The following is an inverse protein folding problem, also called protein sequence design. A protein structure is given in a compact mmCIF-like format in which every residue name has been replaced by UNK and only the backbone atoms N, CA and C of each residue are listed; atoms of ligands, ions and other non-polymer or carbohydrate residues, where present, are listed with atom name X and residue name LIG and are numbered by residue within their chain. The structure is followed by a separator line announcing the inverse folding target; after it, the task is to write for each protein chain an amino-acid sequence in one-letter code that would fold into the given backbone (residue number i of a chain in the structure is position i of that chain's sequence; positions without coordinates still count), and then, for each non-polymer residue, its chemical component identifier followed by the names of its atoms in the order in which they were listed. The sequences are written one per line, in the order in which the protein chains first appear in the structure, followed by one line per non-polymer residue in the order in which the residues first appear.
data_IF_636850741558
#
_entry.id   IF_636850741558
#
_cell.length_a   1.000
_cell.length_b   1.000
_cell.length_c   1.000
_cell.angle_alpha   90.00
_cell.angle_beta   90.00
_cell.angle_gamma   90.00
#
_symmetry.space_group_name_H-M   'P 1'
#
loop_
_entity.id
_entity.type
_entity.pdbx_description
1 polymer ?
#
# COMPACT_ATOMS: atom_id res chain seq x y z
N UNK A 1 -5.89 5.20 -0.76
CA UNK A 1 -6.83 4.61 0.44
C UNK A 1 -6.80 5.64 1.44
N UNK A 2 -8.04 5.53 2.48
CA UNK A 2 -8.91 6.09 3.74
C UNK A 2 -8.20 5.56 4.76
N UNK A 3 -8.18 6.46 5.69
CA UNK A 3 -7.42 5.98 7.22
C UNK A 3 -8.51 5.36 7.92
N UNK A 4 -9.83 5.65 7.66
CA UNK A 4 -11.41 5.46 8.32
C UNK A 4 -11.28 3.92 8.17
N UNK A 5 -10.95 3.56 7.09
CA UNK A 5 -11.46 2.14 6.23
C UNK A 5 -10.20 1.02 6.85
N UNK A 6 -9.23 1.40 7.12
CA UNK A 6 -7.77 0.88 7.17
C UNK A 6 -8.15 0.33 8.98
N UNK A 7 -8.55 1.39 9.49
CA UNK A 7 -8.75 0.96 10.94
C UNK A 7 -9.70 -0.33 11.08
N UNK A 8 -10.80 -0.45 10.33
CA UNK A 8 -11.75 -0.95 10.41
C UNK A 8 -11.60 -2.70 10.48
N UNK A 9 -10.26 -2.79 8.87
CA UNK A 9 -10.36 -4.02 8.75
C UNK A 9 -9.63 -4.59 9.99
N UNK A 10 -9.51 -6.46 9.62
CA UNK A 10 -8.57 -7.66 10.89
C UNK A 10 -7.52 -7.64 10.18
N UNK A 11 -6.12 -8.11 11.12
CA UNK A 11 -4.88 -7.90 10.91
C UNK A 11 -5.01 -8.93 9.93
N UNK A 12 -5.30 -9.80 9.66
CA UNK A 12 -5.24 -10.83 8.46
C UNK A 12 -5.78 -10.08 7.05
N UNK A 13 -6.86 -9.17 7.01
CA UNK A 13 -7.27 -8.74 5.83
C UNK A 13 -5.92 -7.50 5.40
N UNK A 14 -5.38 -6.84 6.69
CA UNK A 14 -4.43 -5.59 6.15
C UNK A 14 -2.83 -6.64 5.89
N UNK A 15 -2.97 -7.37 6.13
CA UNK A 15 -1.83 -8.34 5.85
C UNK A 15 -1.58 -8.99 4.46
N UNK A 16 -3.29 -8.91 3.81
CA UNK A 16 -3.19 -9.41 2.27
C UNK A 16 -3.59 -8.16 1.38
N UNK A 17 -4.09 -7.07 1.65
CA UNK A 17 -4.11 -5.91 1.38
C UNK A 17 -2.67 -5.22 0.79
N UNK A 18 -1.77 -5.81 2.05
CA UNK A 18 -0.08 -5.24 2.09
C UNK A 18 0.11 -5.93 1.05
N UNK A 19 0.54 -7.19 0.93
CA UNK A 19 0.61 -8.19 -0.38
C UNK A 19 0.51 -7.38 -1.61
N UNK A 20 -1.03 -7.35 -1.84
CA UNK A 20 -1.46 -6.54 -3.04
C UNK A 20 -0.92 -5.33 -3.40
N UNK A 21 -0.68 -4.77 -2.61
CA UNK A 21 -0.48 -3.34 -2.82
C UNK A 21 1.23 -3.69 -3.14
N UNK A 22 1.92 -4.13 -2.35
CA UNK A 22 3.33 -4.35 -3.03
C UNK A 22 3.36 -4.93 -4.40
N UNK A 23 2.76 -5.90 -4.58
CA UNK A 23 2.33 -6.30 -5.99
C UNK A 23 2.06 -5.21 -6.47
N UNK A 24 1.01 -4.49 -6.39
CA UNK A 24 0.71 -3.27 -7.76
C UNK A 24 2.38 -2.34 -7.61
N UNK A 25 2.53 -1.55 -6.37
CA UNK A 25 3.70 -1.10 -6.74
C UNK A 25 5.09 -1.72 -7.76
N UNK A 26 5.31 -3.05 -7.24
CA UNK A 26 6.45 -3.83 -8.28
C UNK A 26 6.26 -3.53 -9.87
N UNK A 27 4.81 -3.73 -10.18
CA UNK A 27 4.43 -4.33 -11.40
C UNK A 27 4.58 -2.40 -11.97
N UNK A 28 3.61 -1.66 -11.10
CA UNK A 28 3.66 0.29 -11.89
C UNK A 28 5.73 0.55 -11.86
N UNK A 29 6.25 0.35 -10.75
CA UNK A 29 7.86 0.19 -11.80
C UNK A 29 8.69 -0.65 -12.39
N UNK A 30 8.31 -2.05 -12.22
CA UNK A 30 8.73 -2.19 -13.80
C UNK A 30 8.50 -1.81 -15.09
N UNK A 31 6.78 -1.53 -15.35
CA UNK A 31 6.53 -0.70 -16.35
C UNK A 31 7.56 0.82 -16.40
N UNK A 32 7.53 1.06 -15.71
CA UNK A 32 8.45 2.94 -15.27
C UNK A 32 9.60 2.17 -15.42
N UNK A 33 10.53 1.03 -15.15
CA UNK A 33 12.16 0.79 -16.25
C UNK A 33 12.09 0.11 -17.23
N UNK A 34 11.01 -0.20 -17.53
CA UNK A 34 10.80 -0.86 -19.13
C UNK A 34 10.40 0.35 -20.03
N UNK A 35 10.56 1.33 -19.78
CA UNK A 35 10.34 3.04 -20.73
C UNK A 35 8.70 3.20 -21.22
N UNK A 36 8.20 2.29 -20.03
CA UNK A 36 6.63 2.43 -20.64
C UNK A 36 5.69 3.46 -20.07
N UNK A 37 5.17 4.49 -20.83
CA UNK A 37 4.69 5.72 -20.69
C UNK A 37 4.07 5.63 -19.26
N UNK A 38 4.45 6.56 -18.45
CA UNK A 38 3.84 6.61 -17.23
C UNK A 38 1.95 7.01 -17.27
N UNK A 39 1.34 6.32 -17.42
CA UNK A 39 -0.11 6.85 -17.82
C UNK A 39 -0.29 7.72 -16.42
N UNK A 40 0.00 7.75 -14.96
CA UNK A 40 -0.16 8.31 -14.13
C UNK A 40 0.81 8.13 -12.74
N UNK A 41 1.53 9.35 -13.32
CA UNK A 41 2.89 9.43 -12.12
C UNK A 41 2.25 10.23 -11.07
N UNK A 42 1.44 10.01 -10.46
CA UNK A 42 1.56 10.10 -9.22
C UNK A 42 0.52 8.83 -8.82
N UNK A 43 0.63 7.98 -9.18
CA UNK A 43 0.02 6.55 -9.20
C UNK A 43 1.46 5.37 -7.78
N UNK A 44 2.42 5.33 -8.32
CA UNK A 44 3.45 4.79 -7.31
C UNK A 44 3.40 5.62 -5.93
N UNK A 45 3.25 6.80 -6.06
CA UNK A 45 3.49 8.03 -4.54
C UNK A 45 2.27 7.55 -4.32
N UNK A 46 1.21 7.37 -4.47
CA UNK A 46 -0.19 6.80 -3.70
C UNK A 46 0.13 5.76 -3.39
N UNK A 47 0.12 4.54 -4.21
CA UNK A 47 0.89 3.28 -3.68
C UNK A 47 1.87 3.24 -2.59
N UNK A 48 3.02 3.95 -2.33
CA UNK A 48 4.10 4.59 -1.41
C UNK A 48 3.09 4.81 0.18
N UNK A 49 2.32 5.81 -0.15
CA UNK A 49 1.52 6.09 1.09
C UNK A 49 0.43 4.87 1.71
N UNK A 50 -0.15 4.59 0.79
CA UNK A 50 -1.00 3.18 0.89
C UNK A 50 -0.36 2.09 1.46
N UNK A 51 0.54 1.54 1.40
CA UNK A 51 1.62 0.47 2.29
C UNK A 51 2.04 1.52 3.39
N UNK A 52 2.71 2.68 3.38
CA UNK A 52 2.83 2.96 4.97
C UNK A 52 2.03 3.23 5.75
N UNK A 53 0.61 3.59 5.36
CA UNK A 53 -0.47 3.18 6.50
C UNK A 53 -0.55 2.20 6.94
N UNK A 54 -0.83 1.35 6.25
CA UNK A 54 -1.36 -0.50 6.52
C UNK A 54 -0.16 -0.48 7.83
N UNK A 55 1.31 0.00 7.83
CA UNK A 55 2.43 -0.87 8.47
C UNK A 55 2.35 0.36 9.68
N UNK A 56 1.89 1.36 9.47
CA UNK A 56 1.80 2.23 10.64
C UNK A 56 0.66 1.64 11.39
N UNK A 57 -0.69 1.38 11.09
CA UNK A 57 -1.49 0.71 11.94
C UNK A 57 -1.20 -0.09 12.53
N UNK A 58 -0.40 -1.31 11.76
CA UNK A 58 0.02 -2.79 12.27
C UNK A 58 0.94 -2.30 13.50
N UNK A 59 1.74 -1.49 13.64
CA UNK A 59 2.42 -0.71 14.40
C UNK A 59 1.72 -0.50 15.85
N UNK A 60 0.57 0.16 15.19
CA UNK A 60 -0.24 1.44 16.46
C UNK A 60 -0.71 0.36 17.36
N UNK A 61 -1.15 -1.10 16.29
CA UNK A 61 -2.14 -1.97 17.18
C UNK A 61 -1.00 -3.02 17.90
N UNK A 62 0.09 -3.04 17.43
CA UNK A 62 1.32 -3.82 18.25
C UNK A 62 1.86 -3.21 19.18
N UNK A 63 1.83 -1.92 19.56
CA UNK A 63 2.34 -1.22 20.80
C UNK A 63 1.12 -1.05 21.66
N UNK A 64 -0.47 -1.02 21.41
CA UNK A 64 -1.40 -0.92 22.13
C UNK A 64 -1.68 -1.81 22.94
N UNK A 65 -1.07 -3.47 22.58
CA UNK A 65 -1.41 -4.30 23.37
C UNK A 65 -0.28 -4.78 23.99
#
# INVERSE_FOLDING_TARGET
MKIRETRKMKDEDLNKKLADTRLELMKEKGNVEMGGNVKNPGKIKMIRRDVARILTLKKEREKNR
#
